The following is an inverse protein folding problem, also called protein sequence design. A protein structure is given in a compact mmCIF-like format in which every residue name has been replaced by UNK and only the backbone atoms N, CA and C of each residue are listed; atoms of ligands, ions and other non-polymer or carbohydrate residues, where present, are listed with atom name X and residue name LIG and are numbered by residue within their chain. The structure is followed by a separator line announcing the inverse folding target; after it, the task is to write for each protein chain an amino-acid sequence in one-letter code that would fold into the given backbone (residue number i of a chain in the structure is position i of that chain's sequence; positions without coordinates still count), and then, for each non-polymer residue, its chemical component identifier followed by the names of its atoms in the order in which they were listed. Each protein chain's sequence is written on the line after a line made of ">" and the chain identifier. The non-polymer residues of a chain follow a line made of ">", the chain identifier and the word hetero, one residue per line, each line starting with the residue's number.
data_IF_388526320764
#
_entry.id   IF_388526320764
#
_cell.length_a   1.000
_cell.length_b   1.000
_cell.length_c   1.000
_cell.angle_alpha   90.00
_cell.angle_beta   90.00
_cell.angle_gamma   90.00
#
_symmetry.space_group_name_H-M   'P 1'
#
loop_
_entity.id
_entity.type
_entity.pdbx_description
1 polymer ?
#
# COMPACT_ATOMS: atom_id res chain seq x y z
N UNK A 1 -27.36 7.39 0.57
CA UNK A 1 -26.20 6.71 1.09
C UNK A 1 -25.13 6.95 2.26
N UNK A 2 -25.23 6.52 3.21
CA UNK A 2 -24.32 7.01 4.15
C UNK A 2 -22.86 6.97 4.19
N UNK A 3 -22.24 8.30 4.63
CA UNK A 3 -20.87 8.11 4.20
C UNK A 3 -19.93 6.66 5.53
N UNK A 4 -20.80 6.35 6.25
CA UNK A 4 -20.29 5.61 7.48
C UNK A 4 -19.59 4.08 6.44
N UNK A 5 -18.38 3.82 7.16
CA UNK A 5 -17.18 2.86 7.26
C UNK A 5 -17.81 1.65 7.65
N UNK A 6 -19.02 1.70 8.98
CA UNK A 6 -19.89 0.32 9.48
C UNK A 6 -20.70 0.14 8.05
N UNK A 7 -20.91 0.55 7.30
CA UNK A 7 -22.14 0.22 6.28
C UNK A 7 -21.31 -0.80 5.15
N UNK A 8 -22.00 -2.50 5.11
CA UNK A 8 -21.30 -3.29 3.97
C UNK A 8 -21.34 -3.11 2.77
N UNK A 9 -21.89 -2.34 2.17
CA UNK A 9 -21.70 -1.85 0.96
C UNK A 9 -20.46 -0.60 0.80
N UNK A 10 -19.99 0.05 1.54
CA UNK A 10 -18.74 0.46 1.61
C UNK A 10 -17.52 -0.37 2.05
N UNK A 11 -17.36 -1.13 2.60
CA UNK A 11 -16.61 -2.41 2.82
C UNK A 11 -16.39 -4.05 1.55
N UNK A 12 -17.20 -3.58 0.87
CA UNK A 12 -17.03 -4.52 -0.77
C UNK A 12 -15.91 -3.73 -1.33
N UNK A 13 -14.88 -4.92 -2.03
CA UNK A 13 -13.51 -4.84 -2.43
C UNK A 13 -12.34 -3.82 -1.22
N UNK A 14 -12.90 -3.21 -0.13
CA UNK A 14 -11.92 -3.16 0.48
C UNK A 14 -10.15 -3.61 0.82
N UNK A 15 -10.52 -5.02 0.93
CA UNK A 15 -9.65 -5.72 0.70
C UNK A 15 -8.75 -5.70 -0.10
N UNK A 16 -9.29 -6.25 -1.52
CA UNK A 16 -8.77 -5.99 -2.78
C UNK A 16 -7.66 -5.04 -2.80
N UNK A 17 -8.39 -3.33 -2.26
CA UNK A 17 -8.08 -2.34 -2.57
C UNK A 17 -6.63 -1.98 -1.71
N UNK A 18 -6.63 -2.19 -0.56
CA UNK A 18 -5.64 -2.68 0.15
C UNK A 18 -4.76 -3.23 -0.38
N UNK A 19 -4.45 -4.79 -0.20
CA UNK A 19 -3.72 -5.30 -0.80
C UNK A 19 -2.96 -4.83 -1.79
N UNK A 20 -3.48 -4.13 -3.49
CA UNK A 20 -3.16 -3.39 -4.41
C UNK A 20 -1.97 -1.90 -4.05
N UNK A 21 -2.64 -1.30 -2.71
CA UNK A 21 -1.61 -0.36 -1.82
C UNK A 21 -0.76 -0.92 -1.48
N UNK A 22 -0.85 -2.13 -0.47
CA UNK A 22 0.33 -2.64 -0.11
C UNK A 22 1.39 -3.26 -1.09
N UNK A 23 0.91 -4.22 -1.75
CA UNK A 23 1.26 -4.14 -3.00
C UNK A 23 2.56 -2.98 -4.13
N UNK A 24 2.11 -1.89 -4.23
CA UNK A 24 2.46 -0.62 -4.60
C UNK A 24 3.37 -0.33 -3.82
N UNK A 25 3.35 0.08 -2.52
CA UNK A 25 4.44 0.30 -0.96
C UNK A 25 5.67 -0.63 -0.95
N UNK A 26 5.08 -2.06 -1.54
CA UNK A 26 6.02 -2.80 -1.12
C UNK A 26 7.14 -2.98 -2.34
N UNK A 27 6.58 -2.91 -3.69
CA UNK A 27 7.76 -2.22 -4.86
C UNK A 27 8.67 -1.80 -4.58
N UNK A 28 8.19 -0.13 -4.42
CA UNK A 28 8.66 0.78 -4.44
C UNK A 28 9.21 0.72 -3.34
N UNK A 29 9.52 0.01 -2.11
CA UNK A 29 10.37 0.28 -0.89
C UNK A 29 11.77 -0.43 -1.33
N UNK A 30 10.99 -2.49 -2.27
CA UNK A 30 12.34 -2.69 -2.74
C UNK A 30 13.11 -2.25 -3.79
N UNK A 31 12.56 -1.50 -4.24
CA UNK A 31 13.37 -0.77 -5.02
C UNK A 31 14.27 0.23 -4.60
N UNK A 32 13.57 1.01 -3.84
CA UNK A 32 14.41 1.76 -3.34
C UNK A 32 15.58 1.32 -2.17
N UNK A 33 15.49 -0.01 -1.41
CA UNK A 33 16.39 -0.91 -1.18
C UNK A 33 17.61 -1.44 -2.21
N UNK A 34 16.89 -1.47 -3.30
CA UNK A 34 18.01 -1.87 -4.40
C UNK A 34 18.98 -0.98 -4.88
N UNK A 35 18.18 0.39 -4.59
CA UNK A 35 18.77 1.41 -5.21
C UNK A 35 20.01 1.55 -4.15
N UNK A 36 19.62 1.95 -2.37
CA UNK A 36 20.95 2.51 -1.67
C UNK A 36 21.50 0.99 -1.10
N UNK A 37 21.15 0.28 -1.29
CA UNK A 37 21.97 -0.92 -1.12
C UNK A 37 23.40 -1.11 -2.05
N UNK A 38 23.15 -0.40 -3.34
CA UNK A 38 23.54 -0.54 -4.42
C UNK A 38 24.63 0.78 -4.06
N UNK A 39 24.45 1.98 -3.80
CA UNK A 39 24.85 3.28 -3.00
C UNK A 39 26.36 2.84 -2.09
N UNK A 40 25.27 2.38 -1.14
CA UNK A 40 26.14 1.49 -0.08
C UNK A 40 27.71 0.73 -0.02
N UNK A 41 27.08 -0.41 -1.33
CA UNK A 41 28.31 -1.14 -2.42
C UNK A 41 29.28 -0.68 -2.74
N UNK A 42 29.46 0.98 -3.16
CA UNK A 42 30.09 1.54 -4.17
C UNK A 42 31.00 2.63 -3.24
N UNK A 43 30.10 2.47 -1.75
CA UNK A 43 31.00 3.59 -0.26
C UNK A 43 32.16 2.91 0.26
N UNK A 44 31.68 1.32 0.18
CA UNK A 44 31.85 0.35 1.65
C UNK A 44 33.35 -0.32 0.79
N UNK A 45 34.40 -0.39 2.18
CA UNK A 45 35.56 -0.40 2.06
C UNK A 45 35.90 -1.69 2.58
N UNK A 46 35.31 -2.13 3.23
CA UNK A 46 35.17 -3.70 4.00
C UNK A 46 35.09 -4.60 3.36
N UNK A 47 36.02 -5.87 2.63
CA UNK A 47 35.93 -6.83 1.98
C UNK A 47 34.39 -7.44 2.53
N UNK A 48 34.25 -7.96 3.62
CA UNK A 48 33.20 -8.87 4.06
C UNK A 48 31.67 -8.26 3.92
N UNK A 49 31.78 -6.73 4.22
CA UNK A 49 30.39 -5.96 4.24
C UNK A 49 30.19 -5.82 2.97
N UNK A 50 31.09 -5.80 1.82
CA UNK A 50 31.00 -5.90 0.14
C UNK A 50 30.31 -7.09 -0.18
N UNK A 51 30.66 -8.56 0.44
CA UNK A 51 30.31 -9.47 0.22
C UNK A 51 28.98 -9.35 0.57
N UNK A 52 28.56 -9.04 2.12
CA UNK A 52 27.25 -9.21 2.24
C UNK A 52 26.34 -8.34 1.41
N UNK A 53 26.68 -7.09 1.22
CA UNK A 53 25.69 -5.91 0.98
C UNK A 53 25.69 -6.26 -0.99
N UNK A 54 26.24 -7.56 -1.86
CA UNK A 54 25.78 -7.66 -3.25
C UNK A 54 25.02 -8.85 -2.89
N UNK A 55 25.38 -9.52 -1.80
CA UNK A 55 24.29 -10.32 -1.74
C UNK A 55 22.45 -10.20 -1.84
N UNK A 56 22.57 -9.17 -0.83
CA UNK A 56 21.09 -8.18 -0.48
C UNK A 56 20.86 -7.51 -1.83
N UNK A 57 21.84 -6.93 -2.05
CA UNK A 57 21.24 -6.39 -3.71
C UNK A 57 20.93 -7.13 -4.56
N UNK A 58 21.29 -8.45 -5.12
CA UNK A 58 20.79 -9.81 -5.56
C UNK A 58 19.17 -10.12 -4.93
N UNK A 59 19.18 -10.42 -3.84
CA UNK A 59 18.08 -10.69 -3.07
C UNK A 59 17.11 -9.33 -3.19
N UNK A 60 17.36 -7.92 -3.01
CA UNK A 60 16.28 -7.47 -3.42
C UNK A 60 15.91 -6.87 -4.31
N UNK A 61 17.03 -7.51 -5.42
CA UNK A 61 16.49 -7.55 -7.24
C UNK A 61 15.55 -8.87 -7.05
N UNK A 62 15.66 -9.59 -6.97
CA UNK A 62 14.72 -11.02 -6.83
C UNK A 62 13.70 -10.89 -6.21
N UNK A 63 13.26 -10.13 -5.52
CA UNK A 63 12.40 -10.04 -4.40
C UNK A 63 12.00 -8.99 -5.22
N UNK A 64 12.23 -7.85 -5.92
CA UNK A 64 11.24 -6.40 -6.78
C UNK A 64 10.61 -7.81 -7.63
N UNK A 65 11.19 -8.42 -8.40
CA UNK A 65 11.25 -8.86 -9.96
C UNK A 65 9.98 -10.19 -9.63
N UNK A 66 9.73 -10.34 -8.03
CA UNK A 66 8.64 -11.55 -7.39
C UNK A 66 7.50 -10.65 -7.56
N UNK A 67 7.58 -9.41 -6.67
CA UNK A 67 6.68 -8.74 -6.15
C UNK A 67 5.79 -7.80 -7.80
N UNK A 68 7.05 -7.93 -8.37
CA UNK A 68 6.30 -7.36 -10.01
C UNK A 68 5.40 -8.25 -10.57
N UNK A 69 5.74 -9.19 -10.83
CA UNK A 69 5.22 -10.54 -11.27
C UNK A 69 3.92 -11.00 -10.94
N UNK A 70 3.81 -11.04 -9.90
CA UNK A 70 2.48 -10.89 -8.85
C UNK A 70 1.70 -10.03 -9.20
N UNK A 71 1.96 -8.33 -9.34
CA UNK A 71 1.11 -7.78 -9.15
C UNK A 71 0.57 -7.35 -10.77
N UNK A 72 1.39 -7.97 -11.92
CA UNK A 72 1.35 -8.56 -13.03
C UNK A 72 0.15 -9.47 -13.22
N UNK A 73 0.57 -10.32 -12.88
CA UNK A 73 -0.58 -11.99 -12.75
C UNK A 73 -1.62 -11.45 -12.04
N UNK A 74 -2.33 -10.90 -10.89
CA UNK A 74 -3.47 -9.70 -10.26
C UNK A 74 -3.86 -8.62 -11.26
N UNK A 75 -3.19 -8.07 -12.47
CA UNK A 75 -3.92 -7.46 -12.80
C UNK A 75 -3.55 -5.60 -11.98
N UNK A 76 -3.07 -5.66 -11.33
CA UNK A 76 -2.46 -4.50 -10.05
C UNK A 76 -1.93 -3.76 -10.72
N UNK A 77 -0.54 -4.31 -11.83
CA UNK A 77 0.14 -3.62 -12.67
C UNK A 77 0.47 -3.94 -13.91
N UNK A 78 0.80 -3.09 -14.93
CA UNK A 78 0.69 -2.88 -16.25
C UNK A 78 1.49 -2.25 -16.87
N UNK A 79 2.89 -2.86 -17.01
CA UNK A 79 4.08 -2.00 -17.30
C UNK A 79 4.61 -2.04 -18.43
N UNK A 80 3.43 -2.85 -19.41
CA UNK A 80 3.61 -2.65 -20.87
C UNK A 80 2.21 -1.97 -21.54
N UNK A 81 1.40 -1.92 -20.64
CA UNK A 81 0.32 -1.43 -21.63
C UNK A 81 -0.42 0.16 -20.30
N UNK A 82 0.27 1.35 -21.00
CA UNK A 82 0.14 2.80 -20.06
C UNK A 82 -1.23 3.04 -20.03
N UNK A 83 -2.34 2.60 -21.26
CA UNK A 83 -3.44 2.86 -21.61
C UNK A 83 -3.88 2.34 -20.06
N UNK A 84 -4.18 1.02 -20.36
CA UNK A 84 -4.60 0.12 -19.08
C UNK A 84 -4.04 0.60 -17.29
N UNK A 85 -2.58 0.79 -17.59
CA UNK A 85 -1.88 1.68 -16.12
C UNK A 85 -2.83 2.80 -15.74
N UNK A 86 -3.15 3.95 -16.94
CA UNK A 86 -3.02 5.14 -16.26
C UNK A 86 -5.21 5.24 -16.26
N UNK A 87 -5.42 3.95 -16.72
CA UNK A 87 -7.09 3.69 -15.95
C UNK A 87 -7.21 3.36 -14.69
N UNK A 88 -6.37 2.71 -14.33
CA UNK A 88 -6.11 2.16 -12.97
C UNK A 88 -5.64 3.18 -12.35
N UNK A 89 -4.88 3.42 -12.46
CA UNK A 89 -4.46 4.71 -11.64
C UNK A 89 -5.62 5.61 -11.17
N UNK A 90 -6.46 5.78 -12.58
CA UNK A 90 -7.31 7.26 -12.26
C UNK A 90 -8.55 6.74 -11.74
N UNK A 91 -8.91 5.24 -11.29
CA UNK A 91 -9.45 4.25 -10.76
C UNK A 91 -9.10 4.59 -8.96
N UNK A 92 -7.87 3.79 -9.17
CA UNK A 92 -7.12 4.23 -7.59
C UNK A 92 -7.01 5.62 -6.89
N UNK A 93 -7.09 6.67 -8.03
CA UNK A 93 -7.32 7.89 -6.97
C UNK A 93 -8.79 8.66 -6.82
N UNK A 94 -9.43 7.96 -7.44
CA UNK A 94 -11.17 7.89 -6.69
C UNK A 94 -11.90 7.33 -5.70
N UNK A 95 -10.91 6.31 -5.77
CA UNK A 95 -11.40 5.21 -4.57
C UNK A 95 -10.57 5.82 -3.38
N UNK A 96 -9.30 6.23 -3.40
CA UNK A 96 -8.86 7.34 -2.24
C UNK A 96 -9.68 8.59 -2.12
N UNK A 97 -10.02 9.20 -2.92
CA UNK A 97 -10.59 10.10 -2.81
C UNK A 97 -12.42 10.17 -2.22
N UNK A 98 -12.70 8.61 -2.38
CA UNK A 98 -14.02 8.46 -1.34
C UNK A 98 -13.56 7.92 -0.26
N UNK A 99 -12.45 7.27 -0.43
CA UNK A 99 -12.16 6.74 1.24
C UNK A 99 -11.92 8.06 2.45
N UNK A 100 -10.91 8.95 1.60
CA UNK A 100 -10.52 10.18 2.46
C UNK A 100 -12.03 10.85 2.72
N UNK A 101 -12.94 10.70 1.95
CA UNK A 101 -14.19 11.64 2.21
C UNK A 101 -15.31 10.67 3.31
N UNK A 102 -15.45 9.54 3.39
CA UNK A 102 -15.57 8.28 5.19
C UNK A 102 -15.41 8.92 6.29
N UNK A 103 -16.10 8.78 7.25
CA UNK A 103 -16.10 8.91 8.26
C UNK A 103 -15.48 7.25 9.14
N UNK A 104 -14.13 7.43 9.25
CA UNK A 104 -12.97 6.92 9.15
C UNK A 104 -13.06 5.71 10.63
N UNK A 105 -13.57 6.90 11.72
CA UNK A 105 -13.25 6.86 12.81
C UNK A 105 -14.51 7.59 13.52
N UNK A 106 -14.74 7.37 14.48
CA UNK A 106 -16.13 7.67 15.32
C UNK A 106 -15.18 8.88 16.15
N UNK A 107 -16.21 9.85 16.57
CA UNK A 107 -16.05 11.21 16.98
C UNK A 107 -15.84 10.79 18.54
N UNK A 108 -16.37 9.56 19.26
CA UNK A 108 -15.93 9.55 20.46
C UNK A 108 -15.69 7.94 20.43
N UNK A 109 -14.36 8.12 21.06
CA UNK A 109 -13.51 6.55 21.10
C UNK A 109 -13.82 5.93 22.73
N UNK A 110 -14.60 7.05 23.56
CA UNK A 110 -15.05 6.36 24.98
C UNK A 110 -15.54 4.56 25.54
N UNK A 111 -14.80 4.32 26.06
CA UNK A 111 -15.11 2.55 26.20
C UNK A 111 -16.74 2.59 26.93
N UNK A 112 -17.25 3.87 27.90
CA UNK A 112 -18.68 3.66 27.70
C UNK A 112 -19.74 3.95 26.58
N UNK A 113 -19.05 3.89 25.76
CA UNK A 113 -20.04 4.12 23.95
C UNK A 113 -21.37 5.09 24.69
N UNK A 114 -22.33 5.05 23.97
CA UNK A 114 -23.91 5.63 24.39
C UNK A 114 -24.14 5.13 25.34
N UNK A 115 -23.78 4.80 26.63
CA UNK A 115 -24.16 4.94 28.08
C UNK A 115 -24.29 5.79 28.72
N UNK A 116 -23.47 6.82 28.29
CA UNK A 116 -23.33 8.16 29.47
C UNK A 116 -24.58 9.12 28.37
N UNK A 117 -24.94 9.28 27.10
CA UNK A 117 -26.26 9.61 26.57
C UNK A 117 -27.46 10.09 27.12
N UNK A 118 -27.83 11.00 27.89
CA UNK A 118 -28.92 10.85 28.19
C UNK A 118 -29.99 10.70 27.17
N UNK A 119 -31.06 9.92 26.84
CA UNK A 119 -32.17 10.20 26.28
C UNK A 119 -32.12 11.45 24.99
N UNK A 120 -32.53 12.68 25.74
CA UNK A 120 -32.57 13.67 24.99
C UNK A 120 -31.68 14.65 24.74
N UNK A 121 -30.15 14.16 24.23
CA UNK A 121 -28.90 15.07 23.45
C UNK A 121 -29.17 14.11 22.63
N UNK A 122 -29.34 14.52 21.43
CA UNK A 122 -28.97 14.56 19.91
C UNK A 122 -28.09 15.24 19.55
#
# INVERSE_FOLDING_TARGET
>A
MNQDNLDPINALNMPELADMTFAMDFLIRAKEGVRNTAVALTETTTPELRAALRKQLFQGIAMHQEITELMVQKKWFHPHDLSEQYQLDQLSAKNTNMIANMNLFPVDSNRKGMFDRTPDEQ
#
